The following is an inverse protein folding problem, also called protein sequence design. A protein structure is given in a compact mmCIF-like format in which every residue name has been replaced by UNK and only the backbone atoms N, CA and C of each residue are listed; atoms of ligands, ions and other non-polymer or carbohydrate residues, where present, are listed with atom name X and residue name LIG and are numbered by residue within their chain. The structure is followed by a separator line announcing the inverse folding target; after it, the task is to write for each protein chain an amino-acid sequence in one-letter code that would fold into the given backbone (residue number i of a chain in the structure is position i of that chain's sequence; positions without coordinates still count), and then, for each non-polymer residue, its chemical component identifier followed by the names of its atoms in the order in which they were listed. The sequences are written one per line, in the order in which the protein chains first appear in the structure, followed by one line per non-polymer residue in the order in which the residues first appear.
data_IF_219271427166
#
_entry.id   IF_219271427166
#
_cell.length_a   1.000
_cell.length_b   1.000
_cell.length_c   1.000
_cell.angle_alpha   90.00
_cell.angle_beta   90.00
_cell.angle_gamma   90.00
#
_symmetry.space_group_name_H-M   'P 1'
#
loop_
_entity.id
_entity.type
_entity.pdbx_description
1 polymer ?
#
# COMPACT_ATOMS: atom_id res chain seq x y z
N UNK A 1 -45.69 25.25 -4.44
CA UNK A 1 -44.81 24.07 -5.65
C UNK A 1 -43.70 24.41 -5.38
N UNK A 2 -43.16 25.55 -5.61
CA UNK A 2 -41.64 25.70 -5.60
C UNK A 2 -40.57 25.64 -4.59
N UNK A 3 -41.32 25.76 -3.32
CA UNK A 3 -40.55 25.40 -2.32
C UNK A 3 -39.98 23.83 -2.41
N UNK A 4 -40.66 22.59 -2.77
CA UNK A 4 -40.65 21.76 -2.96
C UNK A 4 -39.75 21.26 -3.65
N UNK A 5 -38.95 21.72 -5.31
CA UNK A 5 -38.06 21.76 -5.71
C UNK A 5 -36.90 22.12 -5.80
N UNK A 6 -36.75 22.93 -4.55
CA UNK A 6 -35.83 23.84 -3.40
C UNK A 6 -34.64 22.64 -3.02
N UNK A 7 -35.73 22.03 -2.22
CA UNK A 7 -35.28 21.49 -1.16
C UNK A 7 -35.24 19.72 -1.68
N UNK A 8 -35.76 19.52 -3.40
CA UNK A 8 -35.40 18.14 -3.99
C UNK A 8 -34.00 18.03 -4.53
N UNK A 9 -33.60 19.50 -4.65
CA UNK A 9 -32.40 19.41 -5.58
C UNK A 9 -31.04 19.78 -4.53
N UNK A 10 -31.42 20.63 -3.98
CA UNK A 10 -30.15 20.71 -2.42
C UNK A 10 -30.03 18.94 -2.10
N UNK A 11 -31.18 18.21 -1.43
CA UNK A 11 -30.57 17.24 -1.21
C UNK A 11 -30.09 16.17 -2.07
N UNK A 12 -30.90 16.14 -2.97
CA UNK A 12 -29.71 15.49 -4.35
C UNK A 12 -28.47 16.05 -4.95
N UNK A 13 -28.33 17.26 -4.46
CA UNK A 13 -26.79 17.62 -4.83
C UNK A 13 -25.98 17.09 -3.32
N UNK A 14 -26.40 17.08 -2.12
CA UNK A 14 -25.91 16.60 -1.08
C UNK A 14 -25.65 14.70 -1.30
N UNK A 15 -27.04 14.45 -1.70
CA UNK A 15 -26.29 12.95 -2.28
C UNK A 15 -25.43 13.06 -3.40
N UNK A 16 -25.18 13.60 -4.21
CA UNK A 16 -24.07 13.63 -5.04
C UNK A 16 -22.77 13.80 -4.33
N UNK A 17 -22.97 15.04 -3.26
CA UNK A 17 -21.12 15.09 -2.60
C UNK A 17 -21.34 13.59 -1.68
N UNK A 18 -22.13 13.06 -0.99
CA UNK A 18 -21.92 12.23 -0.01
C UNK A 18 -21.30 11.03 -0.78
N UNK A 19 -21.82 10.47 -2.36
CA UNK A 19 -21.48 9.19 -3.22
C UNK A 19 -19.98 9.42 -3.49
N UNK A 20 -19.36 10.44 -3.32
CA UNK A 20 -17.82 10.74 -3.63
C UNK A 20 -17.10 10.60 -2.56
N UNK A 21 -17.47 10.59 -1.33
CA UNK A 21 -16.29 10.22 0.01
C UNK A 21 -16.85 8.54 0.29
N UNK A 22 -16.86 7.70 -0.42
CA UNK A 22 -17.22 6.58 0.17
C UNK A 22 -16.20 5.74 0.03
N UNK A 23 -15.18 4.94 0.93
CA UNK A 23 -13.87 4.52 0.51
C UNK A 23 -14.01 3.51 -0.33
N UNK A 24 -13.65 2.99 -1.33
CA UNK A 24 -13.50 2.06 -2.05
C UNK A 24 -13.16 0.92 -1.18
N UNK A 25 -14.58 0.73 -0.61
CA UNK A 25 -13.74 -0.85 0.46
C UNK A 25 -14.26 -1.88 -0.18
N UNK A 26 -15.07 -2.02 -1.36
CA UNK A 26 -15.42 -3.21 -2.47
C UNK A 26 -14.39 -3.49 -3.51
N UNK A 27 -13.95 -4.46 -3.04
CA UNK A 27 -12.94 -5.16 -4.26
C UNK A 27 -13.39 -4.83 -5.52
N UNK A 28 -12.50 -4.25 -6.04
CA UNK A 28 -13.03 -4.39 -7.81
C UNK A 28 -12.38 -5.78 -8.10
N UNK A 29 -13.28 -6.48 -8.44
CA UNK A 29 -12.61 -7.92 -8.80
C UNK A 29 -12.69 -8.01 -9.86
N UNK A 30 -12.74 -7.00 -10.81
CA UNK A 30 -12.53 -7.10 -12.42
C UNK A 30 -11.62 -5.80 -12.82
N UNK A 31 -10.50 -6.05 -13.36
CA UNK A 31 -9.67 -4.91 -14.04
C UNK A 31 -9.36 -5.09 -15.84
N UNK A 32 -9.12 -4.18 -16.16
CA UNK A 32 -8.17 -3.84 -17.21
C UNK A 32 -6.87 -3.43 -16.99
N UNK A 33 -6.41 -2.80 -16.05
CA UNK A 33 -5.13 -2.11 -16.02
C UNK A 33 -4.83 -2.45 -14.04
N UNK A 34 -3.07 -2.20 -13.46
CA UNK A 34 -3.18 -2.55 -12.49
C UNK A 34 -3.74 -1.94 -11.46
N UNK A 35 -3.50 -0.43 -11.43
CA UNK A 35 -4.14 0.65 -10.94
C UNK A 35 -5.90 0.57 -10.47
N UNK A 36 -6.80 -0.52 -11.45
CA UNK A 36 -8.09 -0.98 -11.35
C UNK A 36 -8.14 -1.45 -10.04
N UNK A 37 -7.05 -2.42 -9.53
CA UNK A 37 -7.36 -3.14 -8.55
C UNK A 37 -7.48 -2.46 -7.02
N UNK A 38 -7.57 -2.76 -6.17
CA UNK A 38 -7.51 -2.63 -4.67
C UNK A 38 -6.49 -3.84 -4.17
N UNK A 39 -5.99 -2.95 -2.75
CA UNK A 39 -4.87 -3.55 -2.37
C UNK A 39 -3.62 -3.84 -3.06
N UNK A 40 -2.48 -4.81 -2.25
CA UNK A 40 -1.19 -5.65 -3.07
C UNK A 40 -2.10 -6.55 -3.89
N UNK A 41 -2.64 -5.91 -5.00
CA UNK A 41 -3.09 -6.56 -6.44
C UNK A 41 -2.86 -5.99 -7.66
N UNK A 42 -2.67 -6.87 -8.22
CA UNK A 42 -2.09 -6.76 -9.99
C UNK A 42 -3.14 -7.26 -11.03
N UNK A 43 -3.32 -6.59 -12.38
CA UNK A 43 -4.22 -7.10 -12.92
C UNK A 43 -3.77 -8.43 -14.14
N UNK A 44 -4.55 -9.39 -13.79
CA UNK A 44 -3.94 -10.69 -14.72
C UNK A 44 -5.69 -11.41 -15.00
N UNK A 45 -5.51 -11.45 -16.44
CA UNK A 45 -6.78 -11.94 -17.68
C UNK A 45 -8.14 -11.12 -17.06
N UNK A 46 -8.16 -9.71 -17.00
CA UNK A 46 -9.10 -9.29 -16.37
C UNK A 46 -9.55 -9.34 -14.85
N UNK A 47 -8.58 -10.19 -14.13
CA UNK A 47 -8.95 -10.16 -12.25
C UNK A 47 -7.68 -9.74 -11.36
N UNK A 48 -8.00 -8.93 -10.61
CA UNK A 48 -6.86 -9.00 -9.59
C UNK A 48 -7.07 -9.77 -8.93
N UNK A 49 -5.05 -10.02 -9.04
CA UNK A 49 -4.96 -11.44 -7.84
C UNK A 49 -3.70 -10.66 -6.95
N UNK A 50 -3.57 -11.28 -5.46
CA UNK A 50 -2.76 -10.84 -4.87
C UNK A 50 -1.30 -10.75 -5.41
N UNK A 51 -0.37 -10.04 -5.09
CA UNK A 51 0.92 -9.96 -5.35
C UNK A 51 1.47 -9.02 -4.13
N UNK A 52 2.77 -8.87 -4.53
CA UNK A 52 3.60 -8.16 -3.56
C UNK A 52 4.74 -7.38 -4.28
N UNK A 53 5.34 -6.85 -3.28
CA UNK A 53 6.88 -5.99 -3.79
C UNK A 53 8.24 -6.86 -4.48
N UNK A 54 8.85 -6.65 -5.56
CA UNK A 54 9.52 -6.99 -5.82
C UNK A 54 10.69 -6.44 -5.41
N UNK A 55 11.06 -5.44 -5.04
CA UNK A 55 12.32 -4.71 -4.30
C UNK A 55 13.21 -4.23 -5.77
N UNK A 56 12.27 -4.42 -6.96
CA UNK A 56 13.33 -3.95 -7.85
C UNK A 56 13.24 -2.49 -7.82
N UNK A 57 12.76 -1.25 -7.40
CA UNK A 57 12.18 -0.35 -7.15
C UNK A 57 11.43 0.75 -7.63
N UNK A 58 11.28 1.53 -7.78
CA UNK A 58 10.41 2.93 -8.50
C UNK A 58 9.98 2.73 -10.12
N UNK A 59 8.49 2.45 -10.17
CA UNK A 59 8.20 2.67 -11.82
C UNK A 59 7.45 3.57 -11.37
N UNK A 60 6.79 4.22 -13.20
CA UNK A 60 5.81 4.79 -13.40
C UNK A 60 4.87 3.83 -14.44
N UNK A 61 5.15 2.68 -15.16
CA UNK A 61 4.43 2.14 -15.99
C UNK A 61 4.80 0.64 -15.62
N UNK A 62 3.85 -0.74 -16.40
CA UNK A 62 4.58 -1.76 -16.03
C UNK A 62 5.64 -2.23 -16.85
N UNK A 63 5.95 -1.47 -18.00
CA UNK A 63 7.36 -1.21 -18.24
C UNK A 63 8.83 -1.38 -18.19
N UNK A 64 8.51 -0.39 -16.73
CA UNK A 64 9.28 -0.37 -16.17
C UNK A 64 10.18 -1.01 -15.31
N UNK A 65 8.87 -2.30 -14.86
CA UNK A 65 9.30 -3.51 -14.34
C UNK A 65 9.68 -4.72 -14.96
N UNK A 66 10.51 -6.25 -14.30
CA UNK A 66 10.54 -6.95 -15.01
C UNK A 66 10.08 -7.77 -15.33
N UNK A 67 10.02 -8.66 -16.82
CA UNK A 67 8.65 -9.52 -17.07
C UNK A 67 7.87 -9.38 -17.05
N UNK A 68 7.10 -10.54 -16.08
CA UNK A 68 5.38 -10.05 -16.00
C UNK A 68 5.10 -9.54 -14.57
N UNK A 69 6.06 -8.62 -13.99
CA UNK A 69 6.11 -7.64 -13.25
C UNK A 69 4.94 -6.40 -13.26
N UNK A 70 4.66 -6.14 -12.29
CA UNK A 70 3.48 -4.84 -12.58
C UNK A 70 3.65 -3.76 -11.76
N UNK A 71 3.32 -2.30 -12.37
CA UNK A 71 3.69 -0.97 -11.54
C UNK A 71 2.69 -0.56 -10.82
N UNK A 72 2.34 -0.64 -9.30
CA UNK A 72 1.56 -0.48 -8.55
C UNK A 72 2.29 0.04 -7.10
N UNK A 73 1.29 1.74 -6.81
CA UNK A 73 2.18 2.32 -5.90
C UNK A 73 3.32 2.95 -6.12
N UNK A 74 3.78 3.22 -7.17
CA UNK A 74 4.68 3.57 -7.87
C UNK A 74 6.01 2.72 -7.75
N UNK A 75 6.09 1.56 -7.27
CA UNK A 75 7.03 0.13 -7.54
C UNK A 75 6.39 -1.12 -8.05
N UNK A 76 7.69 -1.75 -8.40
CA UNK A 76 7.09 -3.45 -9.08
C UNK A 76 6.23 -4.11 -7.92
N UNK A 77 5.31 -4.39 -8.29
CA UNK A 77 4.97 -6.02 -7.70
C UNK A 77 5.06 -7.40 -8.61
N UNK A 78 5.14 -8.29 -8.24
CA UNK A 78 4.93 -9.78 -8.83
C UNK A 78 3.78 -10.47 -8.33
N UNK A 79 3.28 -11.74 -8.97
CA UNK A 79 2.08 -12.12 -8.31
C UNK A 79 2.86 -12.86 -7.42
N UNK A 80 2.26 -13.44 -6.21
CA UNK A 80 2.67 -14.64 -5.47
C UNK A 80 2.65 -15.83 -5.59
N UNK A 81 2.07 -16.45 -6.70
CA UNK A 81 2.17 -17.83 -7.52
C UNK A 81 3.21 -17.73 -8.31
N UNK A 82 3.42 -16.51 -8.86
CA UNK A 82 4.76 -16.89 -9.47
C UNK A 82 6.26 -16.93 -9.10
N UNK A 83 6.63 -16.98 -7.64
CA UNK A 83 7.17 -16.91 -6.71
C UNK A 83 7.29 -18.86 -6.92
N UNK A 84 8.78 -18.84 -7.22
CA UNK A 84 9.19 -20.18 -6.75
C UNK A 84 8.94 -20.74 -5.34
N UNK A 85 8.08 -22.22 -4.90
CA UNK A 85 7.60 -22.25 -3.89
C UNK A 85 8.67 -22.76 -2.59
N UNK A 86 9.69 -22.06 -2.84
CA UNK A 86 10.82 -21.59 -1.84
C UNK A 86 10.90 -20.44 -1.66
N UNK A 87 10.52 -18.81 -1.09
CA UNK A 87 10.79 -17.90 -0.58
C UNK A 87 12.05 -18.15 0.12
N UNK A 88 13.43 -17.66 -0.09
CA UNK A 88 14.37 -16.96 0.83
C UNK A 88 13.32 -16.69 1.64
N UNK A 89 13.24 -17.29 2.76
CA UNK A 89 12.79 -16.72 4.28
C UNK A 89 14.38 -16.75 4.49
N UNK A 90 14.98 -15.15 3.93
CA UNK A 90 15.90 -14.29 4.44
C UNK A 90 15.74 -14.58 5.65
N UNK A 91 15.11 -15.31 6.99
CA UNK A 91 15.46 -15.14 7.75
C UNK A 91 17.01 -15.01 8.61
N UNK A 92 17.91 -14.64 7.87
CA UNK A 92 18.76 -14.15 7.82
C UNK A 92 19.38 -12.75 7.23
N UNK A 93 18.45 -11.95 8.13
CA UNK A 93 19.31 -10.72 8.74
C UNK A 93 19.92 -10.15 7.73
N UNK A 94 19.03 -9.35 6.81
CA UNK A 94 19.71 -8.31 6.23
C UNK A 94 18.46 -6.80 6.81
N UNK A 95 19.04 -6.65 8.35
CA UNK A 95 20.19 -6.01 8.45
C UNK A 95 21.32 -5.54 7.68
N UNK A 96 20.98 -5.10 6.33
CA UNK A 96 21.42 -4.08 5.61
C UNK A 96 20.77 -2.98 6.53
N UNK A 97 21.15 -2.44 7.40
CA UNK A 97 20.73 -1.36 8.57
C UNK A 97 20.39 0.16 7.35
N UNK A 98 18.67 -0.14 7.19
CA UNK A 98 18.22 0.81 6.42
C UNK A 98 19.98 2.03 6.34
N UNK A 99 20.09 3.12 5.46
CA UNK A 99 21.58 3.40 6.12
C UNK A 99 21.40 4.30 6.42
N UNK A 100 20.75 4.73 8.39
CA UNK A 100 20.83 5.88 9.18
C UNK A 100 20.41 5.93 10.65
N UNK A 101 20.88 6.72 11.54
CA UNK A 101 20.15 6.83 12.20
C UNK A 101 18.94 7.74 11.69
N UNK A 102 18.09 7.39 12.29
CA UNK A 102 16.83 8.34 12.00
C UNK A 102 15.89 8.78 13.44
N UNK A 103 15.11 10.11 13.30
CA UNK A 103 14.51 10.71 14.35
C UNK A 103 13.07 10.30 14.16
N UNK A 104 12.81 10.02 12.89
CA UNK A 104 11.33 9.99 12.50
C UNK A 104 11.48 9.25 10.83
N UNK A 105 10.27 8.84 10.37
CA UNK A 105 10.22 8.24 9.20
C UNK A 105 11.00 9.19 7.75
N UNK A 106 10.60 10.52 7.62
CA UNK A 106 11.13 10.87 6.34
C UNK A 106 12.96 11.07 6.36
N UNK A 107 13.26 10.20 7.80
CA UNK A 107 15.02 10.75 7.47
C UNK A 107 15.03 9.57 7.04
N UNK A 108 14.62 8.06 6.71
CA UNK A 108 14.28 7.06 6.06
C UNK A 108 14.95 7.11 4.43
N UNK A 109 15.22 5.93 3.91
CA UNK A 109 14.43 6.09 2.86
C UNK A 109 13.43 5.89 2.08
N UNK A 110 12.57 6.04 1.20
CA UNK A 110 11.64 5.55 0.49
C UNK A 110 11.47 3.47 1.09
N UNK A 111 10.06 3.29 1.57
CA UNK A 111 9.40 2.12 2.37
C UNK A 111 10.25 1.61 3.04
N UNK A 112 11.00 2.74 4.10
CA UNK A 112 11.63 2.33 5.02
C UNK A 112 10.80 2.94 6.24
N UNK A 113 11.18 1.95 7.09
CA UNK A 113 9.98 3.09 8.84
C UNK A 113 11.21 3.28 9.41
N UNK A 114 11.36 4.65 10.51
CA UNK A 114 11.99 4.08 10.77
C UNK A 114 11.81 3.75 12.70
N UNK A 115 12.69 2.72 13.38
CA UNK A 115 12.24 2.02 14.11
C UNK A 115 13.21 2.16 15.41
N UNK A 116 13.76 2.78 16.08
CA UNK A 116 14.29 2.58 17.09
C UNK A 116 15.92 3.21 16.92
N UNK A 117 15.51 4.74 16.43
CA UNK A 117 16.68 5.20 16.05
C UNK A 117 16.98 4.41 14.63
N UNK A 118 16.48 3.22 13.93
CA UNK A 118 17.23 2.93 12.83
C UNK A 118 16.37 2.90 11.85
N UNK A 119 16.70 2.79 10.69
CA UNK A 119 15.62 2.85 9.19
C UNK A 119 15.51 1.17 8.84
N UNK A 120 14.42 0.60 9.19
CA UNK A 120 14.02 -1.11 8.92
C UNK A 120 13.42 -0.52 7.50
N UNK A 121 13.24 -1.85 6.82
CA UNK A 121 12.62 -1.84 5.84
C UNK A 121 11.17 -2.02 5.93
N UNK A 122 9.71 -1.21 5.54
CA UNK A 122 8.65 -1.67 6.12
C UNK A 122 7.96 -2.86 5.41
N UNK A 123 7.29 -3.14 6.46
CA UNK A 123 6.42 -4.05 5.44
C UNK A 123 4.56 -3.83 5.13
N UNK A 124 4.33 -3.68 3.99
CA UNK A 124 3.20 -3.12 2.91
C UNK A 124 2.23 -3.88 3.88
N UNK A 125 1.07 -2.72 3.91
CA UNK A 125 -0.32 -3.50 4.09
C UNK A 125 -0.98 -3.26 2.78
N UNK A 126 -2.08 -3.60 3.08
CA UNK A 126 -3.65 -3.66 2.46
C UNK A 126 -4.08 -2.31 2.19
N UNK A 127 -3.72 -1.28 2.92
CA UNK A 127 -4.18 -0.03 3.34
C UNK A 127 -3.50 1.21 2.34
N UNK A 128 -4.79 1.73 1.81
CA UNK A 128 -4.01 3.04 0.97
C UNK A 128 -4.12 4.06 2.20
N UNK A 129 -3.12 5.22 1.30
CA UNK A 129 -2.98 6.24 2.32
C UNK A 129 -2.86 7.79 1.65
N UNK A 130 -2.93 8.69 2.12
CA UNK A 130 -2.54 10.05 1.84
C UNK A 130 -1.38 10.70 2.49
N UNK A 131 -1.38 10.63 4.10
CA UNK A 131 -0.96 10.92 4.98
C UNK A 131 -0.31 9.44 6.23
N UNK A 132 0.88 9.69 6.98
CA UNK A 132 1.31 8.91 8.18
C UNK A 132 0.10 8.41 8.66
N UNK A 133 -0.57 10.11 8.87
CA UNK A 133 -1.80 9.57 10.28
C UNK A 133 -2.74 8.73 9.50
N UNK A 134 -3.29 8.13 8.54
CA UNK A 134 -3.98 7.52 7.82
C UNK A 134 -4.06 5.76 7.91
N UNK A 135 -2.23 5.60 8.37
CA UNK A 135 -1.92 4.52 8.53
C UNK A 135 -1.92 4.29 10.15
N UNK A 136 -2.32 2.71 10.22
CA UNK A 136 -2.17 1.84 11.47
C UNK A 136 -0.77 1.92 12.00
N UNK A 137 -1.28 1.78 13.50
CA UNK A 137 0.30 1.19 13.99
C UNK A 137 1.97 1.43 13.76
N UNK A 138 1.99 3.14 14.05
CA UNK A 138 3.14 4.21 13.62
C UNK A 138 3.37 3.66 12.38
N UNK A 139 2.89 2.49 11.25
CA UNK A 139 2.70 2.73 9.90
C UNK A 139 3.54 4.51 9.07
N UNK A 140 3.84 4.36 7.64
CA UNK A 140 4.11 5.61 7.49
C UNK A 140 3.57 5.63 5.67
N UNK A 141 2.94 6.36 4.95
CA UNK A 141 2.58 6.54 4.15
C UNK A 141 3.52 6.73 3.05
N UNK A 142 4.12 5.55 1.97
CA UNK A 142 4.23 6.12 0.56
C UNK A 142 3.47 5.74 -0.57
N UNK A 143 3.69 6.58 -1.41
CA UNK A 143 3.03 6.09 -2.57
C UNK A 143 1.82 5.72 -2.33
N UNK A 144 0.79 6.63 -1.49
CA UNK A 144 -0.32 5.83 -1.17
C UNK A 144 -0.79 4.42 -0.46
N UNK A 145 0.91 3.76 -0.01
CA UNK A 145 0.19 2.60 0.51
C UNK A 145 0.93 2.91 1.54
N UNK A 146 0.20 1.81 3.05
CA UNK A 146 1.04 2.19 4.09
C UNK A 146 2.17 1.31 4.02
N UNK A 147 2.86 1.33 5.13
CA UNK A 147 4.24 0.52 5.19
C UNK A 147 4.08 0.30 6.99
N UNK A 148 3.94 -0.54 7.53
CA UNK A 148 4.09 -1.02 9.21
C UNK A 148 5.53 -1.36 9.00
N UNK A 149 5.90 -0.67 10.41
CA UNK A 149 7.41 -1.42 10.85
C UNK A 149 7.50 -3.06 11.10
N UNK A 150 8.70 -3.16 10.56
CA UNK A 150 9.01 -5.17 11.00
C UNK A 150 8.51 -5.52 12.55
N UNK A 151 7.50 -6.46 12.81
CA UNK A 151 7.10 -7.14 14.00
C UNK A 151 8.19 -7.23 14.71
N UNK A 152 8.23 -6.66 16.17
CA UNK A 152 9.43 -7.12 16.71
C UNK A 152 9.21 -8.96 16.83
N UNK A 153 9.48 -10.02 16.94
CA UNK A 153 9.72 -11.10 17.34
C UNK A 153 9.86 -10.61 19.06
N UNK A 154 8.97 -10.91 20.09
CA UNK A 154 9.40 -10.50 21.31
C UNK A 154 8.77 -9.72 21.72
N UNK A 155 7.63 -9.14 22.22
CA UNK A 155 7.40 -8.23 23.10
C UNK A 155 5.78 -9.50 24.03
N UNK A 156 6.20 -10.54 24.13
CA UNK A 156 5.68 -11.34 24.90
C UNK A 156 6.31 -10.90 26.61
N UNK A 157 5.58 -10.72 27.74
CA UNK A 157 6.00 -10.53 29.02
C UNK A 157 5.78 -9.01 29.50
N UNK A 158 5.05 -8.31 29.67
CA UNK A 158 5.44 -7.62 30.76
C UNK A 158 3.61 -7.36 31.96
N UNK A 159 3.94 -8.81 32.77
CA UNK A 159 3.76 -8.58 34.06
C UNK A 159 2.56 -7.74 34.27
#
# INVERSE_FOLDING_TARGET
MKLYTFASVYIILLLIEVTSVLPRTDLTLTCTLNRDCNWQALCRKGRCEKAKPTGEGDCRTDNDCSGDDGCRFGICFTFIDSLPVNPPIDSRNETKPGSGQCSEHKNCPRYHVCQGNRCLYGVPTDDECTNDESCSRDGVCWDELCWDPPRKSGSEQAA
#
